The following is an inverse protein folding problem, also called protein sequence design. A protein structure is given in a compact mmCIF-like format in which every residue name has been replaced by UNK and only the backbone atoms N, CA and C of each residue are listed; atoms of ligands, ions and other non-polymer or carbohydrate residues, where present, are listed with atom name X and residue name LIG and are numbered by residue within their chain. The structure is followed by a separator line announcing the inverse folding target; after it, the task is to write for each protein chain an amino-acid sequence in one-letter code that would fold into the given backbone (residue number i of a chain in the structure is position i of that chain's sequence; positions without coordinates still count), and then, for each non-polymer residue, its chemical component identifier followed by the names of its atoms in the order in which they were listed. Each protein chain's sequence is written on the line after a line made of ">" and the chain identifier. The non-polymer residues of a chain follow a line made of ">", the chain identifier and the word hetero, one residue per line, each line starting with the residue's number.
data_IF_458865734953
#
_entry.id   IF_458865734953
#
_cell.length_a   1.000
_cell.length_b   1.000
_cell.length_c   1.000
_cell.angle_alpha   90.00
_cell.angle_beta   90.00
_cell.angle_gamma   90.00
#
_symmetry.space_group_name_H-M   'P 1'
#
loop_
_entity.id
_entity.type
_entity.pdbx_description
1 polymer ?
#
# COMPACT_ATOMS: atom_id res chain seq x y z
N UNK A 1 -4.93 -0.75 26.43
CA UNK A 1 -5.33 -1.53 24.82
C UNK A 1 -4.06 -1.44 24.38
N UNK A 2 -4.62 -2.68 23.30
CA UNK A 2 -3.66 -3.53 22.07
C UNK A 2 -3.58 -2.22 20.81
N UNK A 3 -2.28 -1.71 20.71
CA UNK A 3 -2.09 -0.99 19.61
C UNK A 3 -1.47 -1.76 17.92
N UNK A 4 -2.62 -2.05 17.23
CA UNK A 4 -1.95 -2.51 16.02
C UNK A 4 -2.18 -1.53 14.55
N UNK A 5 -0.68 -1.36 14.19
CA UNK A 5 -0.53 -0.75 13.05
C UNK A 5 -0.30 -1.63 11.49
N UNK A 6 -1.19 -1.16 10.85
CA UNK A 6 -1.51 -1.60 9.18
C UNK A 6 -0.59 -1.02 8.80
N UNK A 7 0.82 -1.52 8.37
CA UNK A 7 2.08 -0.87 7.87
C UNK A 7 2.33 -1.41 6.30
N UNK A 8 1.06 -1.86 5.84
CA UNK A 8 0.67 -2.24 3.94
C UNK A 8 1.16 -1.11 3.28
N UNK A 9 0.56 0.06 3.60
CA UNK A 9 1.09 1.22 2.76
C UNK A 9 2.10 2.52 3.66
N UNK A 10 2.21 2.14 5.02
CA UNK A 10 3.51 2.28 5.77
C UNK A 10 4.91 2.41 5.03
N UNK A 11 5.00 1.35 5.60
CA UNK A 11 6.45 0.83 5.02
C UNK A 11 7.07 0.53 3.36
N UNK A 12 6.44 0.40 2.69
CA UNK A 12 6.85 1.15 1.33
C UNK A 12 6.86 2.48 1.03
N UNK A 13 6.94 3.41 1.56
CA UNK A 13 6.85 4.56 1.30
C UNK A 13 7.43 5.72 2.68
N UNK A 14 7.41 4.95 3.68
CA UNK A 14 8.17 5.72 5.33
C UNK A 14 9.16 4.94 5.80
N UNK A 15 10.25 5.79 6.39
CA UNK A 15 10.97 5.15 7.03
C UNK A 15 10.30 4.74 8.51
N UNK A 16 10.00 3.69 9.18
CA UNK A 16 9.84 2.96 10.48
C UNK A 16 10.43 2.59 11.27
N UNK A 17 10.36 2.63 12.74
CA UNK A 17 11.03 2.10 13.54
C UNK A 17 9.82 1.75 14.45
N UNK A 18 9.86 1.12 15.08
CA UNK A 18 8.56 -0.15 15.93
C UNK A 18 8.37 0.40 17.09
N UNK A 19 10.07 0.96 17.37
CA UNK A 19 10.20 1.45 18.91
C UNK A 19 10.08 2.90 18.82
N UNK A 20 9.79 3.88 18.24
CA UNK A 20 9.11 4.72 17.58
C UNK A 20 7.91 4.99 17.85
N UNK A 21 7.40 4.11 17.15
CA UNK A 21 6.11 4.06 17.39
C UNK A 21 5.34 3.35 18.11
N UNK A 22 6.12 2.54 19.12
CA UNK A 22 5.75 1.88 20.39
C UNK A 22 4.26 1.10 20.18
N UNK A 23 3.93 0.68 19.07
CA UNK A 23 2.75 -0.14 18.91
C UNK A 23 3.29 -1.61 19.31
N UNK A 24 2.09 -2.50 19.74
CA UNK A 24 1.98 -3.76 20.12
C UNK A 24 2.32 -4.86 18.94
N UNK A 25 1.28 -4.14 17.68
CA UNK A 25 1.58 -5.31 16.21
C UNK A 25 1.86 -4.05 15.08
N UNK A 26 2.47 -4.89 14.53
CA UNK A 26 2.86 -4.28 13.11
C UNK A 26 2.42 -5.14 11.63
N UNK A 27 1.71 -4.94 10.93
CA UNK A 27 1.38 -5.63 9.47
C UNK A 27 2.08 -5.47 8.58
N UNK A 28 2.35 -5.98 7.30
CA UNK A 28 2.72 -5.14 6.14
C UNK A 28 2.61 -6.83 4.87
N UNK A 29 2.48 -6.06 3.81
CA UNK A 29 2.40 -7.45 2.54
C UNK A 29 4.14 -6.75 2.10
N UNK A 30 4.55 -8.22 1.22
CA UNK A 30 5.78 -7.97 0.80
C UNK A 30 5.65 -7.15 -0.43
N UNK A 31 4.47 -7.89 -1.12
CA UNK A 31 4.43 -7.30 -2.69
C UNK A 31 4.31 -5.82 -2.49
N UNK A 32 4.10 -4.98 -1.54
CA UNK A 32 3.92 -3.90 -2.07
C UNK A 32 5.52 -3.27 -1.84
N UNK A 33 6.13 -3.81 -1.02
CA UNK A 33 7.47 -3.67 -1.00
C UNK A 33 8.89 -4.07 -1.64
N UNK A 34 8.10 -4.31 -3.36
CA UNK A 34 8.65 -4.84 -4.56
C UNK A 34 8.86 -6.58 -4.38
N UNK A 35 8.66 -6.86 -3.50
CA UNK A 35 8.65 -8.31 -3.01
C UNK A 35 7.75 -9.24 -4.04
N UNK A 36 8.32 -10.69 -4.22
CA UNK A 36 7.07 -11.69 -4.47
C UNK A 36 5.71 -11.98 -3.59
N UNK A 37 4.57 -12.15 -4.75
CA UNK A 37 3.64 -12.02 -4.07
C UNK A 37 3.70 -13.49 -2.58
N UNK A 38 2.67 -13.42 -1.63
CA UNK A 38 2.62 -14.25 -1.17
C UNK A 38 3.28 -14.67 0.23
N UNK A 39 4.38 -13.19 0.37
CA UNK A 39 5.15 -13.11 1.97
C UNK A 39 4.19 -11.81 2.46
N UNK A 40 4.43 -11.99 3.73
CA UNK A 40 4.04 -10.95 4.69
C UNK A 40 4.66 -10.64 5.68
N UNK A 41 5.17 -10.58 6.47
CA UNK A 41 5.71 -9.67 8.08
C UNK A 41 4.36 -9.14 9.21
N UNK A 42 4.23 -10.07 10.01
CA UNK A 42 3.97 -9.66 11.42
C UNK A 42 5.23 -9.63 12.48
N UNK A 43 5.41 -8.32 12.75
CA UNK A 43 5.95 -7.72 14.59
C UNK A 43 4.97 -8.09 15.35
N UNK A 44 5.49 -8.29 16.76
CA UNK A 44 4.53 -8.07 17.95
C UNK A 44 5.49 -8.34 18.80
N UNK A 45 5.34 -7.32 19.99
CA UNK A 45 6.27 -7.14 21.20
C UNK A 45 5.91 -9.08 21.84
N UNK A 46 7.58 -8.90 22.48
CA UNK A 46 8.39 -10.94 22.59
C UNK A 46 6.43 -11.14 23.33
N UNK A 47 6.55 -10.25 24.86
CA UNK A 47 5.58 -10.42 25.90
C UNK A 47 3.70 -10.57 25.72
N UNK A 48 3.22 -10.44 24.56
CA UNK A 48 2.12 -10.62 23.75
C UNK A 48 2.15 -11.91 23.17
N UNK A 49 3.15 -11.87 22.20
CA UNK A 49 3.61 -13.11 21.32
C UNK A 49 3.22 -14.23 22.05
N UNK A 50 4.16 -14.40 23.32
CA UNK A 50 4.09 -15.59 24.38
C UNK A 50 2.85 -15.98 24.85
N UNK A 51 2.41 -15.01 24.91
CA UNK A 51 0.96 -15.15 25.83
C UNK A 51 -0.19 -15.58 24.74
N UNK A 52 -0.14 -15.21 23.35
CA UNK A 52 -0.86 -15.39 22.50
C UNK A 52 -1.15 -17.37 21.81
N UNK A 53 -2.57 -17.97 21.90
CA UNK A 53 -2.08 -18.95 20.89
C UNK A 53 -2.02 -18.84 19.68
N UNK A 54 -1.33 -20.44 19.19
CA UNK A 54 -0.98 -19.77 17.48
C UNK A 54 -2.56 -20.06 16.86
N UNK A 55 -3.05 -19.29 15.43
CA UNK A 55 -4.05 -19.55 14.85
C UNK A 55 -3.80 -20.60 13.86
N UNK A 56 -3.02 -20.65 13.41
CA UNK A 56 -2.73 -22.11 12.19
C UNK A 56 -1.95 -23.23 12.88
N UNK A 57 -1.83 -24.39 12.77
CA UNK A 57 -0.99 -25.26 13.90
C UNK A 57 -0.68 -26.29 12.42
N UNK A 58 0.78 -26.76 12.83
CA UNK A 58 1.03 -27.79 11.66
C UNK A 58 2.46 -28.10 12.09
N UNK A 59 3.48 -28.80 11.05
CA UNK A 59 4.87 -29.08 11.27
C UNK A 59 5.69 -27.97 11.90
N UNK A 60 6.44 -28.19 12.35
CA UNK A 60 7.56 -27.06 12.64
C UNK A 60 6.85 -26.10 14.02
N UNK A 61 5.66 -25.67 13.94
CA UNK A 61 5.71 -24.94 15.40
C UNK A 61 5.18 -25.41 16.44
N UNK A 62 5.08 -27.28 16.51
CA UNK A 62 4.94 -27.92 18.04
C UNK A 62 6.23 -28.11 18.37
N UNK A 63 5.91 -28.79 20.00
CA UNK A 63 7.12 -29.05 20.48
C UNK A 63 6.50 -30.14 20.89
N UNK A 64 5.48 -30.94 21.48
CA UNK A 64 5.19 -32.11 21.62
C UNK A 64 3.47 -31.95 21.56
N UNK A 65 2.47 -32.84 20.98
CA UNK A 65 1.59 -32.82 20.32
C UNK A 65 1.02 -34.46 20.74
N UNK A 66 -0.23 -34.05 22.04
CA UNK A 66 -0.58 -35.54 22.58
C UNK A 66 -2.28 -35.17 22.10
N UNK A 67 -3.07 -36.73 22.41
CA UNK A 67 -3.93 -37.13 22.05
C UNK A 67 -5.45 -35.55 22.09
N UNK A 68 -5.59 -34.76 23.13
CA UNK A 68 -6.20 -34.15 23.63
C UNK A 68 -5.13 -32.50 23.79
N UNK A 69 -4.06 -32.92 23.51
CA UNK A 69 -3.15 -31.44 24.23
C UNK A 69 -1.90 -31.52 22.95
N UNK A 70 -1.45 -30.00 23.08
CA UNK A 70 0.05 -29.80 22.47
C UNK A 70 0.48 -28.71 23.23
N UNK A 71 2.12 -28.80 22.89
CA UNK A 71 3.14 -27.64 23.29
C UNK A 71 3.80 -27.44 22.47
N UNK A 72 4.04 -25.83 22.13
CA UNK A 72 4.13 -25.09 20.93
C UNK A 72 5.86 -24.75 21.23
N UNK A 73 6.34 -24.75 19.97
CA UNK A 73 7.51 -24.55 19.79
C UNK A 73 7.95 -22.61 20.08
N UNK A 74 9.22 -22.69 20.35
CA UNK A 74 9.64 -20.88 21.37
C UNK A 74 9.12 -20.19 19.95
N UNK A 75 9.34 -18.46 20.60
CA UNK A 75 8.94 -17.74 19.35
C UNK A 75 10.18 -17.91 18.25
N UNK A 76 10.32 -17.37 16.91
CA UNK A 76 9.34 -17.02 16.14
C UNK A 76 8.35 -18.74 15.94
N UNK A 77 9.08 -19.32 15.98
CA UNK A 77 8.57 -20.97 15.21
C UNK A 77 7.46 -21.28 15.77
N UNK A 78 6.40 -20.69 16.74
CA UNK A 78 5.04 -20.72 17.61
C UNK A 78 3.94 -20.61 16.32
N UNK A 79 4.52 -19.34 15.84
CA UNK A 79 3.64 -19.08 14.45
C UNK A 79 3.53 -19.07 13.13
N UNK A 80 4.79 -20.03 12.60
CA UNK A 80 4.96 -20.63 11.13
C UNK A 80 4.63 -22.08 11.11
N UNK A 81 3.37 -22.25 11.01
CA UNK A 81 2.73 -23.67 11.01
C UNK A 81 3.23 -24.17 9.46
N UNK A 82 3.78 -25.33 9.43
CA UNK A 82 4.37 -25.97 7.98
C UNK A 82 5.38 -25.59 7.38
N UNK A 83 6.29 -26.30 6.39
CA UNK A 83 7.00 -25.53 5.40
C UNK A 83 6.36 -23.97 4.47
N UNK A 84 7.17 -23.22 5.63
CA UNK A 84 7.39 -21.59 5.03
C UNK A 84 7.55 -21.45 3.74
N UNK A 85 7.06 -20.36 2.96
CA UNK A 85 7.72 -19.40 1.77
C UNK A 85 9.19 -19.17 1.69
N UNK A 86 9.96 -20.17 1.99
CA UNK A 86 11.38 -19.59 1.57
C UNK A 86 11.82 -18.86 0.43
N UNK A 87 11.54 -18.86 -0.84
CA UNK A 87 11.42 -18.23 -1.63
C UNK A 87 11.05 -16.56 -1.64
N UNK A 88 9.77 -16.68 -1.09
CA UNK A 88 9.06 -15.54 -0.64
C UNK A 88 9.82 -14.78 -0.12
N UNK A 89 10.83 -15.01 1.49
CA UNK A 89 11.77 -14.17 2.18
C UNK A 89 12.66 -14.13 1.79
N UNK A 90 13.39 -14.69 0.99
CA UNK A 90 14.40 -14.49 0.10
C UNK A 90 14.22 -13.23 -0.50
N UNK A 91 13.29 -13.40 -1.50
CA UNK A 91 12.91 -12.22 -2.36
C UNK A 91 12.50 -11.27 -1.31
N UNK A 92 11.48 -11.06 -0.37
CA UNK A 92 11.38 -9.98 0.78
C UNK A 92 12.99 -9.20 0.60
N UNK A 93 13.72 -10.53 1.40
CA UNK A 93 14.94 -9.44 2.06
C UNK A 93 15.85 -9.13 1.02
N UNK A 94 15.76 -9.23 -0.12
CA UNK A 94 16.60 -8.70 -1.31
C UNK A 94 15.98 -7.72 -1.56
N UNK A 95 14.22 -7.44 -1.91
CA UNK A 95 13.70 -5.97 -2.06
C UNK A 95 13.82 -4.92 -1.03
N UNK A 96 13.85 -5.53 0.20
CA UNK A 96 14.15 -4.56 1.94
C UNK A 96 15.56 -3.75 1.46
N UNK A 97 16.85 -4.89 0.88
CA UNK A 97 18.38 -3.95 0.52
C UNK A 97 18.18 -3.05 -0.49
N UNK A 98 17.62 -3.60 -1.38
CA UNK A 98 17.61 -2.63 -2.41
C UNK A 98 16.38 -1.43 -2.00
N UNK A 99 15.85 -1.08 -1.62
CA UNK A 99 15.02 -0.17 -1.38
C UNK A 99 16.27 0.56 -0.20
N UNK A 100 16.49 -0.01 0.78
CA UNK A 100 17.71 0.68 1.43
C UNK A 100 18.89 1.23 1.04
N UNK A 101 19.40 0.67 0.07
CA UNK A 101 20.05 1.14 -0.92
C UNK A 101 20.07 2.63 -2.03
N UNK A 102 19.02 2.60 -2.30
CA UNK A 102 18.34 3.58 -2.49
C UNK A 102 18.02 4.82 -1.48
N UNK A 103 17.57 4.58 -0.56
CA UNK A 103 17.47 5.27 0.86
C UNK A 103 15.69 5.66 0.51
N UNK A 104 14.95 5.12 1.90
CA UNK A 104 13.51 5.42 1.94
C UNK A 104 13.35 6.43 2.15
N UNK A 105 14.23 7.50 2.48
CA UNK A 105 13.64 8.95 2.58
C UNK A 105 13.78 9.78 1.49
N UNK A 106 14.89 9.25 0.56
CA UNK A 106 15.09 9.71 -0.33
C UNK A 106 13.70 9.16 -1.57
N UNK A 107 13.21 8.12 -1.87
CA UNK A 107 12.10 7.17 -1.79
C UNK A 107 11.04 8.30 -1.67
N UNK A 108 10.69 8.75 -0.51
CA UNK A 108 9.62 9.69 0.05
C UNK A 108 9.39 11.13 -0.65
N UNK A 109 10.49 10.93 -0.59
CA UNK A 109 10.92 12.38 -1.04
C UNK A 109 10.73 12.34 -2.59
N UNK A 110 10.82 11.94 -3.49
CA UNK A 110 10.82 11.99 -4.78
C UNK A 110 9.75 11.70 -4.94
N UNK A 111 8.97 10.50 -4.53
CA UNK A 111 7.75 10.30 -4.72
C UNK A 111 6.45 11.35 -4.36
N UNK A 112 6.91 12.11 -3.39
CA UNK A 112 5.94 13.15 -3.08
C UNK A 112 6.29 14.49 -3.52
N UNK A 113 7.33 14.76 -4.25
CA UNK A 113 7.73 15.77 -5.46
C UNK A 113 6.61 15.73 -6.68
N UNK A 114 7.09 14.12 -7.51
CA UNK A 114 6.52 13.82 -8.75
C UNK A 114 4.72 13.78 -8.50
N UNK A 115 4.13 13.68 -7.19
CA UNK A 115 2.57 13.21 -6.68
C UNK A 115 2.20 15.01 -7.17
N UNK A 116 3.28 15.85 -6.30
CA UNK A 116 2.80 17.22 -6.42
C UNK A 116 3.00 18.03 -7.39
N UNK A 117 3.87 17.52 -8.59
CA UNK A 117 4.06 17.93 -9.61
C UNK A 117 2.66 17.67 -10.83
N UNK A 118 2.25 16.07 -10.61
CA UNK A 118 1.22 15.67 -10.80
C UNK A 118 -0.09 16.53 -10.74
N UNK A 119 -0.20 16.75 -9.59
CA UNK A 119 -1.19 17.40 -8.57
C UNK A 119 -1.57 18.56 -9.58
N UNK A 120 0.08 19.54 -9.46
CA UNK A 120 0.20 21.04 -10.04
C UNK A 120 -0.59 20.77 -11.80
N UNK A 121 -0.19 19.74 -12.63
CA UNK A 121 -0.80 20.02 -13.62
C UNK A 121 -2.34 19.64 -13.95
N UNK A 122 -2.94 19.34 -12.78
CA UNK A 122 -4.80 19.10 -12.89
C UNK A 122 -5.66 19.78 -12.39
N UNK A 123 -5.03 20.29 -11.00
CA UNK A 123 -5.29 20.86 -9.88
C UNK A 123 -6.54 22.46 -10.49
N UNK A 124 -5.85 23.00 -11.41
CA UNK A 124 -6.93 24.09 -12.05
C UNK A 124 -7.83 23.86 -13.14
N UNK A 125 -8.05 22.08 -13.66
CA UNK A 125 -8.96 22.02 -14.55
C UNK A 125 -10.64 21.68 -13.52
N UNK A 126 -12.00 22.78 -14.20
CA UNK A 126 -12.85 23.20 -13.36
C UNK A 126 -13.88 21.76 -13.61
N UNK A 127 -13.17 20.81 -14.04
CA UNK A 127 -14.41 19.53 -14.01
C UNK A 127 -13.26 18.13 -13.12
N UNK A 128 -12.43 18.47 -12.15
CA UNK A 128 -11.62 17.81 -11.33
C UNK A 128 -11.84 17.82 -10.70
N UNK A 129 -12.00 17.23 -9.26
CA UNK A 129 -12.14 17.51 -7.79
C UNK A 129 -11.04 16.49 -7.44
N UNK A 130 -9.89 16.95 -6.88
CA UNK A 130 -8.92 16.15 -6.62
C UNK A 130 -9.01 16.22 -4.99
N UNK A 131 -8.58 15.00 -4.27
CA UNK A 131 -8.67 14.76 -2.49
C UNK A 131 -7.40 14.61 -2.75
N UNK A 132 -6.57 16.06 -2.57
CA UNK A 132 -5.12 16.02 -1.97
C UNK A 132 -5.20 17.10 -0.80
N UNK A 133 -4.51 17.14 0.59
CA UNK A 133 -4.16 17.74 1.44
C UNK A 133 -3.07 18.46 0.86
N UNK A 134 -3.16 20.15 0.63
CA UNK A 134 -1.94 20.36 0.40
C UNK A 134 -1.26 21.00 1.49
N UNK A 135 -1.22 20.82 2.67
CA UNK A 135 -1.00 20.98 3.56
C UNK A 135 0.12 19.56 4.46
N UNK A 136 -0.21 19.05 3.80
CA UNK A 136 0.56 18.10 4.65
C UNK A 136 1.78 17.27 3.98
N UNK A 137 2.17 16.02 4.69
CA UNK A 137 3.16 15.02 4.29
C UNK A 137 2.44 14.08 3.52
N UNK A 138 1.77 14.22 2.08
CA UNK A 138 1.07 13.42 1.24
C UNK A 138 1.68 12.49 1.07
N UNK A 139 1.12 11.02 0.79
CA UNK A 139 1.77 10.44 0.29
C UNK A 139 1.72 10.21 -1.62
N UNK A 140 1.92 9.16 -2.36
CA UNK A 140 2.33 8.69 -3.30
C UNK A 140 1.18 8.40 -4.40
N UNK A 141 -0.26 9.09 -3.98
CA UNK A 141 -1.54 9.25 -4.10
C UNK A 141 -2.31 10.46 -4.65
N UNK A 142 -2.70 10.18 -6.03
CA UNK A 142 -4.08 11.22 -6.25
C UNK A 142 -5.41 10.70 -6.80
N UNK A 143 -6.06 11.04 -5.33
CA UNK A 143 -7.47 10.12 -5.44
C UNK A 143 -8.26 11.69 -6.19
N UNK A 144 -9.25 11.23 -7.10
CA UNK A 144 -9.98 12.15 -8.11
C UNK A 144 -11.53 11.42 -8.75
N UNK A 145 -12.25 12.56 -7.94
CA UNK A 145 -13.42 12.86 -9.47
C UNK A 145 -13.72 13.30 -10.23
N UNK A 146 -14.21 13.32 -11.63
CA UNK A 146 -14.66 13.81 -12.77
C UNK A 146 -15.85 13.99 -13.17
N UNK A 147 -16.06 15.50 -12.94
CA UNK A 147 -18.35 15.60 -13.07
C UNK A 147 -18.52 14.86 -14.17
N UNK A 148 -19.59 14.14 -13.75
CA UNK A 148 -20.36 13.74 -14.71
C UNK A 148 -20.22 12.45 -15.47
N UNK A 149 -18.82 12.10 -15.15
CA UNK A 149 -18.09 10.45 -15.68
C UNK A 149 -17.45 9.60 -14.32
N UNK A 150 -18.22 8.43 -14.93
CA UNK A 150 -17.66 7.65 -13.87
C UNK A 150 -16.31 7.17 -13.64
N UNK A 151 -15.78 7.00 -12.54
CA UNK A 151 -14.26 6.59 -12.49
C UNK A 151 -13.91 5.52 -13.14
N UNK A 152 -15.09 4.43 -13.64
CA UNK A 152 -14.51 3.27 -14.35
C UNK A 152 -14.26 3.63 -15.66
N UNK A 153 -15.19 4.60 -16.07
CA UNK A 153 -15.22 5.27 -17.61
C UNK A 153 -13.83 5.45 -17.27
N UNK A 154 -13.40 6.20 -16.71
CA UNK A 154 -12.16 7.48 -16.87
C UNK A 154 -11.11 6.29 -16.38
N UNK A 155 -10.68 4.84 -16.11
CA UNK A 155 -10.04 4.43 -15.45
C UNK A 155 -9.69 3.35 -17.25
N UNK A 156 -10.86 3.42 -17.79
CA UNK A 156 -11.13 2.57 -19.70
C UNK A 156 -10.29 3.44 -20.50
N UNK A 157 -10.36 4.64 -20.34
CA UNK A 157 -10.07 5.51 -21.31
C UNK A 157 -8.48 5.87 -21.38
N UNK A 158 -8.17 6.00 -19.66
CA UNK A 158 -6.95 6.10 -19.72
C UNK A 158 -6.02 5.13 -19.98
N UNK A 159 -6.36 3.85 -19.84
CA UNK A 159 -5.75 2.41 -19.77
C UNK A 159 -5.78 2.54 -21.52
N UNK A 160 -6.73 3.09 -22.63
CA UNK A 160 -6.97 2.93 -23.88
C UNK A 160 -5.42 3.75 -24.01
N UNK A 161 -4.84 4.39 -23.59
CA UNK A 161 -3.87 5.46 -23.53
C UNK A 161 -2.38 4.73 -23.09
N UNK A 162 -2.35 3.30 -22.98
CA UNK A 162 -1.16 3.01 -21.82
C UNK A 162 -0.83 3.92 -20.19
N UNK A 163 -2.10 4.32 -19.92
CA UNK A 163 -1.84 4.69 -18.73
C UNK A 163 -3.06 4.12 -17.77
N UNK A 164 -2.60 3.49 -16.94
CA UNK A 164 -2.93 2.49 -15.72
C UNK A 164 -3.44 3.37 -14.15
N UNK A 165 -5.02 3.40 -14.05
CA UNK A 165 -4.95 3.92 -12.65
C UNK A 165 -6.03 2.75 -12.32
N UNK A 166 -6.58 3.17 -10.52
CA UNK A 166 -8.17 2.46 -10.31
C UNK A 166 -8.59 3.05 -10.03
N UNK A 167 -9.69 2.79 -10.56
CA UNK A 167 -11.22 2.70 -10.22
C UNK A 167 -11.97 2.15 -9.16
N UNK A 168 -12.82 3.09 -8.02
CA UNK A 168 -13.67 2.44 -6.98
C UNK A 168 -13.25 2.65 -5.45
N UNK A 169 -13.41 2.32 -4.43
CA UNK A 169 -13.13 2.60 -3.05
C UNK A 169 -12.13 2.31 -2.63
N UNK A 170 -11.39 1.81 -3.36
CA UNK A 170 -9.88 1.85 -2.91
C UNK A 170 -10.04 1.02 -1.53
N UNK A 171 -10.65 0.26 -1.04
CA UNK A 171 -10.15 -0.36 0.61
C UNK A 171 -10.78 0.45 1.38
N UNK A 172 -11.50 1.71 1.22
CA UNK A 172 -11.73 2.71 2.24
C UNK A 172 -13.05 3.41 1.66
N UNK A 173 -14.04 2.12 1.91
CA UNK A 173 -15.35 2.99 1.68
C UNK A 173 -16.19 3.64 2.91
N UNK A 174 -15.66 3.67 3.90
CA UNK A 174 -16.55 4.46 4.92
C UNK A 174 -16.12 6.11 4.64
N UNK A 175 -14.41 6.45 4.23
CA UNK A 175 -13.52 7.35 3.51
C UNK A 175 -14.49 7.91 2.36
N UNK A 176 -15.18 7.33 1.58
CA UNK A 176 -15.75 7.56 0.60
C UNK A 176 -16.86 8.26 0.75
N UNK A 177 -18.07 7.56 1.82
CA UNK A 177 -18.91 8.05 2.43
C UNK A 177 -18.63 9.35 2.80
N UNK A 178 -17.68 9.84 3.69
CA UNK A 178 -17.34 10.78 4.63
C UNK A 178 -17.14 11.86 3.34
N UNK A 179 -16.51 11.46 2.46
CA UNK A 179 -16.39 12.60 1.17
C UNK A 179 -17.20 12.53 0.63
N UNK A 180 -18.76 12.25 0.43
CA UNK A 180 -19.54 12.10 -0.16
C UNK A 180 -19.58 11.83 -1.56
N UNK A 181 -18.83 11.11 -1.86
CA UNK A 181 -18.28 10.58 -3.40
C UNK A 181 -18.73 8.72 -3.44
N UNK A 182 -19.44 8.45 -4.22
CA UNK A 182 -19.87 6.70 -4.59
C UNK A 182 -18.40 5.98 -5.02
N UNK A 183 -17.40 6.86 -5.63
CA UNK A 183 -15.88 6.13 -5.78
C UNK A 183 -15.42 7.62 -6.09
N UNK A 184 -13.93 6.97 -6.65
CA UNK A 184 -12.69 7.64 -7.09
C UNK A 184 -12.11 7.18 -7.92
N UNK A 185 -11.87 7.42 -8.87
CA UNK A 185 -9.97 7.51 -9.56
C UNK A 185 -9.27 7.31 -9.01
N UNK A 186 -7.66 6.83 -8.97
CA UNK A 186 -6.95 6.82 -7.88
C UNK A 186 -5.40 6.88 -8.77
N UNK A 187 -4.54 7.80 -9.34
CA UNK A 187 -3.22 7.78 -9.91
C UNK A 187 -2.41 7.46 -8.67
N UNK A 188 -1.44 6.60 -8.45
CA UNK A 188 -0.51 5.99 -7.71
C UNK A 188 1.17 6.30 -8.53
N UNK A 189 2.17 7.04 -7.86
CA UNK A 189 3.58 7.31 -8.28
C UNK A 189 4.28 6.47 -7.59
N UNK A 190 5.42 5.63 -8.25
CA UNK A 190 6.61 5.66 -7.17
C UNK A 190 7.50 5.97 -7.97
N UNK A 191 8.82 5.62 -6.79
CA UNK A 191 10.06 6.41 -7.25
C UNK A 191 10.69 5.78 -8.28
N UNK A 192 10.33 4.60 -9.43
CA UNK A 192 10.10 4.34 -10.73
C UNK A 192 9.33 5.04 -11.38
N UNK A 193 8.52 5.95 -11.52
CA UNK A 193 7.75 6.80 -12.10
C UNK A 193 8.91 8.01 -12.29
N UNK A 194 8.49 8.65 -13.77
CA UNK A 194 9.63 9.80 -14.34
C UNK A 194 8.16 11.01 -14.20
N UNK A 195 8.97 11.97 -14.66
CA UNK A 195 7.52 13.39 -14.75
C UNK A 195 7.23 13.32 -16.29
N UNK A 196 7.84 12.83 -17.34
CA UNK A 196 7.34 12.48 -18.34
C UNK A 196 5.66 12.00 -18.49
N UNK A 197 5.85 10.46 -17.33
CA UNK A 197 4.59 9.98 -17.31
C UNK A 197 3.34 10.59 -16.87
N UNK A 198 4.04 11.58 -15.43
CA UNK A 198 3.28 12.25 -15.00
C UNK A 198 2.10 13.17 -16.17
N UNK A 199 3.30 13.61 -16.92
CA UNK A 199 2.69 15.03 -17.96
C UNK A 199 1.56 13.86 -19.01
N UNK A 200 2.16 12.56 -19.78
CA UNK A 200 1.31 11.97 -20.03
C UNK A 200 0.29 11.42 -19.46
N UNK A 201 -0.02 11.19 -18.02
CA UNK A 201 -1.12 10.97 -16.92
C UNK A 201 -1.93 12.50 -16.90
N UNK A 202 -1.35 13.31 -16.46
CA UNK A 202 -2.27 14.46 -16.96
C UNK A 202 -2.94 14.97 -17.77
N UNK A 203 -2.26 15.00 -19.23
CA UNK A 203 -2.68 15.01 -20.75
C UNK A 203 -3.63 14.38 -20.99
N UNK A 204 -3.33 13.31 -20.99
CA UNK A 204 -4.80 12.03 -20.74
C UNK A 204 -5.81 12.56 -20.65
N UNK A 205 -5.92 12.86 -18.86
CA UNK A 205 -6.49 12.70 -18.17
C UNK A 205 -7.61 14.09 -18.27
N UNK A 206 -7.66 14.98 -18.95
CA UNK A 206 -7.62 16.32 -19.23
C UNK A 206 -8.67 16.06 -20.79
N UNK A 207 -8.31 15.10 -21.62
CA UNK A 207 -8.68 14.75 -22.64
C UNK A 207 -9.68 13.79 -22.24
N UNK A 208 -10.27 13.42 -21.48
CA UNK A 208 -11.47 12.38 -21.13
C UNK A 208 -12.60 13.01 -21.54
N UNK A 209 -12.67 14.41 -21.12
CA UNK A 209 -14.28 14.56 -21.57
C UNK A 209 -14.01 14.46 -23.24
N UNK A 210 -13.43 15.24 -24.00
CA UNK A 210 -13.55 15.55 -25.57
C UNK A 210 -13.81 13.45 -25.70
N UNK A 211 -13.06 12.74 -24.95
CA UNK A 211 -12.92 11.39 -25.70
C UNK A 211 -14.60 11.12 -25.40
N UNK A 212 -15.05 11.59 -24.45
CA UNK A 212 -16.27 10.91 -24.32
C UNK A 212 -17.48 11.82 -25.06
N UNK A 213 -17.24 12.81 -25.73
CA UNK A 213 -17.82 13.45 -26.63
C UNK A 213 -18.79 14.47 -26.08
N UNK A 214 -18.45 14.82 -24.64
CA UNK A 214 -18.60 16.24 -23.68
C UNK A 214 -18.01 17.43 -23.58
#
# INVERSE_FOLDING_TARGET
>A
AIAIVDGAQLIPHLKTDVSDLDCDFLVFSGHKLLSPMGIGVLYGKKEILEKMEPFNTGGDMIEYVYEQEATFAELPYKFEAGTQNVGGVVGLAEAIKYMENIGIDEIYKYESELTHYAYDLVKDYPHIKIFYPEDSKTGSVLAFTYDDIHPHDIASILDSKGVAVRSGHHCAMPLHKYLGVSSTARASFAFYNTKEEAEIFAKELLNVRKVMGL
#
